data_IF_515855133645
#
_entry.id   IF_515855133645
#
_cell.length_a   1.000
_cell.length_b   1.000
_cell.length_c   1.000
_cell.angle_alpha   90.00
_cell.angle_beta   90.00
_cell.angle_gamma   90.00
#
_symmetry.space_group_name_H-M   'P 1'
#
loop_
_entity.id
_entity.type
_entity.pdbx_description
1 polymer ?
#
# COMPACT_ATOMS: atom_id res chain seq x y z
N UNK A 1 -23.05 3.44 -28.90
CA UNK A 1 -22.59 2.73 -28.63
C UNK A 1 -21.43 3.36 -27.50
N UNK A 2 -21.48 2.96 -26.06
CA UNK A 2 -20.95 4.00 -24.85
C UNK A 2 -21.38 2.89 -23.90
N UNK A 3 -20.70 1.39 -23.62
CA UNK A 3 -20.99 0.71 -22.79
C UNK A 3 -19.57 -0.06 -22.35
N UNK A 4 -18.02 0.70 -22.74
CA UNK A 4 -17.12 -0.01 -22.42
C UNK A 4 -16.44 0.61 -21.46
N UNK A 5 -16.84 1.45 -20.62
CA UNK A 5 -16.23 2.58 -19.01
C UNK A 5 -16.39 2.12 -18.28
N UNK A 6 -15.55 1.21 -17.49
CA UNK A 6 -15.27 1.42 -16.16
C UNK A 6 -16.11 -0.27 -15.45
N UNK A 7 -15.59 -0.82 -15.82
CA UNK A 7 -16.02 -2.12 -14.57
C UNK A 7 -14.84 -1.93 -13.40
N UNK A 8 -14.81 -1.08 -13.08
CA UNK A 8 -14.21 -0.80 -11.65
C UNK A 8 -14.42 -2.28 -10.66
N UNK A 9 -13.72 -3.59 -11.09
CA UNK A 9 -13.47 -4.27 -10.30
C UNK A 9 -13.77 -3.96 -8.64
N UNK A 10 -14.68 -4.04 -8.01
CA UNK A 10 -14.79 -4.13 -6.88
C UNK A 10 -13.58 -4.81 -6.10
N UNK A 11 -12.82 -3.66 -5.35
CA UNK A 11 -11.73 -4.29 -4.81
C UNK A 11 -12.11 -4.49 -3.25
N UNK A 12 -12.26 -6.36 -3.29
CA UNK A 12 -12.69 -6.38 -1.66
C UNK A 12 -11.23 -6.89 -0.94
N UNK A 13 -11.25 -6.41 0.21
CA UNK A 13 -9.91 -6.36 0.85
C UNK A 13 -9.48 -7.53 1.35
N UNK A 14 -10.51 -8.09 1.37
CA UNK A 14 -11.02 -9.62 2.43
C UNK A 14 -10.74 -10.94 1.20
N UNK A 15 -11.08 -10.53 -0.12
CA UNK A 15 -10.79 -11.28 -0.84
C UNK A 15 -9.29 -11.71 -1.07
N UNK A 16 -8.72 -13.39 -1.39
CA UNK A 16 -7.39 -13.01 -2.26
C UNK A 16 -7.02 -12.73 -3.28
N UNK A 17 -5.53 -12.00 -2.76
CA UNK A 17 -5.25 -10.40 -3.99
C UNK A 17 -4.63 -11.97 -4.87
N UNK A 18 -4.78 -12.84 -5.13
CA UNK A 18 -4.57 -13.90 -6.30
C UNK A 18 -5.74 -14.01 -6.92
N UNK A 19 -6.30 -14.38 -6.16
CA UNK A 19 -8.03 -14.15 -6.86
C UNK A 19 -8.17 -13.25 -8.12
N UNK A 20 -8.23 -11.71 -7.16
CA UNK A 20 -7.97 -10.66 -7.87
C UNK A 20 -7.01 -10.51 -8.91
N UNK A 21 -6.20 -11.28 -9.51
CA UNK A 21 -5.32 -11.07 -10.45
C UNK A 21 -3.92 -10.64 -10.32
N UNK A 22 -3.27 -11.30 -8.80
CA UNK A 22 -1.86 -10.76 -8.13
C UNK A 22 -1.15 -12.18 -9.00
N UNK A 23 -0.02 -12.30 -10.16
CA UNK A 23 1.00 -12.76 -10.73
C UNK A 23 2.18 -12.66 -9.98
N UNK A 24 3.43 -13.48 -10.10
CA UNK A 24 4.40 -13.57 -9.57
C UNK A 24 5.36 -12.16 -10.46
N UNK A 25 4.86 -11.06 -11.02
CA UNK A 25 5.87 -10.40 -11.05
C UNK A 25 5.44 -8.99 -10.44
N UNK A 26 3.74 -8.59 -10.70
CA UNK A 26 3.08 -8.28 -9.11
C UNK A 26 3.66 -8.29 -7.65
N UNK A 27 3.34 -9.98 -7.41
CA UNK A 27 4.22 -10.12 -6.27
C UNK A 27 6.27 -9.75 -6.07
N UNK A 28 6.69 -9.87 -7.18
CA UNK A 28 7.92 -9.74 -6.57
C UNK A 28 8.17 -7.71 -6.61
N UNK A 29 7.08 -7.28 -7.56
CA UNK A 29 7.45 -5.28 -7.17
C UNK A 29 6.97 -5.29 -6.07
N UNK A 30 5.54 -5.81 -5.67
CA UNK A 30 5.21 -5.42 -4.49
C UNK A 30 6.31 -5.58 -3.06
N UNK A 31 7.04 -6.81 -3.04
CA UNK A 31 7.60 -7.36 -2.64
C UNK A 31 8.97 -6.34 -2.15
N UNK A 32 9.66 -5.66 -3.18
CA UNK A 32 10.64 -4.41 -3.45
C UNK A 32 9.94 -3.77 -3.18
N UNK A 33 8.98 -2.84 -3.18
CA UNK A 33 8.59 -2.22 -2.73
C UNK A 33 8.28 -2.10 -1.02
N UNK A 34 7.52 -3.00 -0.58
CA UNK A 34 7.71 -3.20 0.69
C UNK A 34 9.51 -3.15 1.28
N UNK A 35 10.41 -3.69 1.10
CA UNK A 35 11.43 -3.84 1.30
C UNK A 35 11.84 -2.06 0.86
N UNK A 36 11.80 -1.42 0.12
CA UNK A 36 12.33 -0.11 -0.08
C UNK A 36 11.52 0.76 0.89
N UNK A 37 10.15 0.88 1.06
CA UNK A 37 9.24 2.02 2.19
C UNK A 37 9.45 1.53 3.61
N UNK A 38 9.06 0.32 4.05
CA UNK A 38 9.31 -0.68 4.99
C UNK A 38 10.62 -0.71 5.54
N UNK A 39 11.27 -1.23 5.01
CA UNK A 39 12.48 -2.58 4.67
C UNK A 39 12.28 -3.93 5.60
N UNK A 40 11.08 -3.89 5.31
CA UNK A 40 10.44 -5.51 5.72
C UNK A 40 10.82 -6.11 4.38
N UNK A 41 11.31 -7.31 4.43
CA UNK A 41 11.51 -8.80 3.64
C UNK A 41 10.38 -9.62 3.98
N UNK A 42 9.82 -9.89 2.51
CA UNK A 42 8.57 -10.92 2.65
C UNK A 42 8.98 -12.18 1.41
N UNK A 43 9.12 -12.88 1.94
CA UNK A 43 9.23 -14.32 0.75
C UNK A 43 8.28 -14.33 -0.28
N UNK A 44 8.46 -14.11 -1.63
CA UNK A 44 7.53 -13.91 -2.73
C UNK A 44 6.62 -15.14 -2.45
N UNK A 45 6.66 -16.37 -2.27
CA UNK A 45 5.75 -17.64 -1.50
C UNK A 45 4.79 -17.30 -1.08
N UNK A 46 4.75 -16.25 0.26
CA UNK A 46 4.03 -16.09 1.08
C UNK A 46 2.54 -15.16 0.35
N UNK A 47 3.42 -13.90 -0.60
CA UNK A 47 2.47 -13.17 -1.14
C UNK A 47 1.02 -14.22 -2.46
N UNK A 48 1.88 -15.25 -2.68
CA UNK A 48 1.54 -16.03 -3.74
C UNK A 48 0.50 -17.39 -2.97
N UNK A 49 0.73 -17.86 -1.83
CA UNK A 49 -0.37 -18.54 -1.09
C UNK A 49 -1.35 -17.83 -0.99
N UNK A 50 -1.56 -16.60 -1.61
CA UNK A 50 -2.78 -16.01 -1.40
C UNK A 50 -3.61 -14.90 -0.51
N UNK A 51 -2.35 -14.60 0.61
CA UNK A 51 -3.88 -14.20 1.51
C UNK A 51 -4.57 -12.68 0.93
N UNK A 52 -5.33 -12.39 1.71
CA UNK A 52 -6.10 -11.40 1.17
C UNK A 52 -5.64 -9.81 1.44
N UNK A 53 -5.62 -8.65 1.21
CA UNK A 53 -4.47 -7.53 1.25
C UNK A 53 -5.19 -7.12 2.89
N UNK A 54 -6.40 -7.19 3.09
CA UNK A 54 -6.48 -7.23 5.01
C UNK A 54 -5.25 -7.88 5.39
N UNK A 55 -5.19 -9.56 5.62
CA UNK A 55 -4.28 -10.19 6.06
C UNK A 55 -2.71 -9.84 6.35
N UNK A 56 -2.75 -9.41 4.67
CA UNK A 56 -1.19 -8.75 4.55
C UNK A 56 -1.00 -7.66 5.10
N UNK A 57 -1.91 -6.98 5.12
CA UNK A 57 -1.80 -5.37 6.13
C UNK A 57 -1.42 -5.61 7.57
N UNK A 58 -2.57 -6.64 7.92
CA UNK A 58 -2.34 -6.74 9.46
C UNK A 58 -1.26 -7.66 9.64
N UNK A 59 -0.35 -8.25 9.01
CA UNK A 59 0.82 -9.34 8.96
C UNK A 59 2.20 -7.73 8.99
N UNK A 60 1.91 -6.81 8.01
CA UNK A 60 2.47 -5.70 7.86
C UNK A 60 2.46 -4.79 9.23
N UNK A 61 1.25 -5.01 9.63
CA UNK A 61 1.67 -4.13 11.34
C UNK A 61 2.08 -4.73 12.36
N UNK A 62 1.99 -5.89 12.19
CA UNK A 62 2.63 -6.73 13.25
C UNK A 62 3.91 -6.58 13.54
N UNK A 63 4.18 -6.07 12.47
CA UNK A 63 6.29 -6.34 12.33
C UNK A 63 6.62 -4.47 12.13
N UNK A 64 5.80 -3.76 11.63
CA UNK A 64 6.16 -2.15 11.52
C UNK A 64 5.94 -1.52 12.44
N UNK A 65 6.83 -1.14 13.87
CA UNK A 65 6.90 0.23 14.32
C UNK A 65 6.39 1.22 13.83
N UNK A 66 4.97 1.51 13.95
CA UNK A 66 4.65 3.09 12.79
C UNK A 66 5.68 3.81 14.03
N UNK A 67 5.97 4.93 13.69
CA UNK A 67 6.13 6.58 13.93
C UNK A 67 5.20 6.89 14.43
N UNK A 68 5.04 7.39 15.36
CA UNK A 68 4.19 8.09 15.96
C UNK A 68 3.45 9.33 15.38
N UNK A 69 2.31 9.08 14.53
CA UNK A 69 1.92 10.72 13.12
C UNK A 69 1.92 11.58 13.84
N UNK A 70 2.26 12.22 14.89
CA UNK A 70 1.97 13.29 15.66
C UNK A 70 3.22 14.38 15.53
N UNK A 71 3.57 14.22 14.08
CA UNK A 71 4.98 15.00 13.76
C UNK A 71 4.64 15.99 11.91
N UNK A 72 3.16 15.73 12.22
CA UNK A 72 2.59 17.08 11.74
C UNK A 72 1.99 17.76 12.59
N UNK A 73 2.85 18.79 12.88
CA UNK A 73 2.44 19.92 14.00
C UNK A 73 4.13 20.91 14.11
N UNK A 74 3.56 21.82 13.17
CA UNK A 74 4.43 23.35 13.31
C UNK A 74 5.30 23.34 11.87
N UNK A 75 4.79 23.60 10.58
CA UNK A 75 5.46 24.56 9.98
C UNK A 75 4.55 25.92 9.59
N UNK A 76 3.70 26.45 10.09
CA UNK A 76 2.85 27.67 9.87
C UNK A 76 4.26 28.68 10.31
N UNK A 77 4.49 28.58 9.06
CA UNK A 77 5.60 29.61 8.88
C UNK A 77 5.41 30.77 7.89
N UNK A 78 4.41 31.86 8.38
CA UNK A 78 3.41 32.90 7.96
C UNK A 78 4.56 33.43 7.42
N UNK A 79 4.71 33.74 6.17
CA UNK A 79 5.66 34.56 5.18
C UNK A 79 5.16 35.95 4.58
N UNK A 80 5.28 36.48 5.95
CA UNK A 80 4.94 38.28 5.54
C UNK A 80 6.08 38.67 4.20
N UNK A 81 5.10 38.24 3.41
CA UNK A 81 5.58 39.20 2.13
C UNK A 81 5.25 40.02 1.96
N UNK A 82 6.30 41.06 2.77
CA UNK A 82 6.07 42.78 2.05
C UNK A 82 6.74 42.73 0.74
N UNK A 83 5.75 43.05 -0.47
CA UNK A 83 5.93 43.71 -1.70
C UNK A 83 5.09 44.39 -2.12
N UNK A 84 5.27 45.98 -2.60
CA UNK A 84 4.41 47.09 -3.49
C UNK A 84 4.05 47.74 -2.65
#
# INVERSE_FOLDING_TARGET
AASALGSTHKFDPRRSIVEMGMDSLMAMELRNRLLAVLNIRIPVTDLLEGPSAQELAASLLSVVSLPDTNTLEGEEEGREVELL
#
